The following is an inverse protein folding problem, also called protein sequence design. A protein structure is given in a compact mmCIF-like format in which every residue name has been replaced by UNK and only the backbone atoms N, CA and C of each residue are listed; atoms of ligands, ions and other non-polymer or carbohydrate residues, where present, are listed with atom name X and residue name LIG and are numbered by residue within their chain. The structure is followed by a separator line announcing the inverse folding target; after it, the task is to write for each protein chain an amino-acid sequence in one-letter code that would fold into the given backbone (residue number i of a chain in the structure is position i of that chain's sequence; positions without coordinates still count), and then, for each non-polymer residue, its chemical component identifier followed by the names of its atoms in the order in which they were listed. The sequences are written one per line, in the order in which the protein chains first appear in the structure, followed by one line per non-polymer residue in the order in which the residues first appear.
data_IF_038068179237
#
_entry.id   IF_038068179237
#
_cell.length_a   1.000
_cell.length_b   1.000
_cell.length_c   1.000
_cell.angle_alpha   90.00
_cell.angle_beta   90.00
_cell.angle_gamma   90.00
#
_symmetry.space_group_name_H-M   'P 1'
#
loop_
_entity.id
_entity.type
_entity.pdbx_description
1 polymer ?
#
# COMPACT_ATOMS: atom_id res chain seq x y z
N UNK A 1 12.15 44.90 -28.85
CA UNK A 1 11.11 44.29 -27.42
C UNK A 1 10.23 43.66 -27.79
N UNK A 2 9.00 44.14 -28.47
CA UNK A 2 7.84 43.60 -28.79
C UNK A 2 7.69 42.34 -28.86
N UNK A 3 8.81 41.34 -29.60
CA UNK A 3 9.03 40.24 -29.85
C UNK A 3 9.09 39.44 -29.13
N UNK A 4 9.79 39.58 -27.79
CA UNK A 4 10.28 38.94 -26.66
C UNK A 4 9.25 38.85 -25.49
N UNK A 5 8.31 39.79 -25.23
CA UNK A 5 6.84 39.44 -24.94
C UNK A 5 6.33 38.60 -25.51
N UNK A 6 5.82 38.30 -26.42
CA UNK A 6 4.92 37.60 -27.12
C UNK A 6 5.74 36.50 -27.09
N UNK A 7 6.95 35.71 -27.03
CA UNK A 7 7.52 34.58 -27.20
C UNK A 7 7.36 34.01 -25.64
N UNK A 8 7.92 34.81 -24.38
CA UNK A 8 7.71 34.81 -22.96
C UNK A 8 6.00 34.36 -22.46
N UNK A 9 4.96 35.16 -23.34
CA UNK A 9 3.97 35.30 -23.64
C UNK A 9 3.39 33.53 -23.52
N UNK A 10 3.77 33.00 -24.80
CA UNK A 10 3.75 31.39 -24.88
C UNK A 10 4.76 30.73 -24.32
N UNK A 11 5.84 30.77 -23.86
CA UNK A 11 6.37 30.19 -23.14
C UNK A 11 5.96 30.03 -21.77
N UNK A 12 5.26 30.93 -21.46
CA UNK A 12 4.04 30.91 -19.98
C UNK A 12 3.31 30.11 -19.81
N UNK A 13 2.69 30.58 -21.33
CA UNK A 13 1.54 29.54 -21.62
C UNK A 13 1.21 28.07 -21.96
N UNK A 14 2.65 27.53 -22.78
CA UNK A 14 2.90 25.87 -22.39
C UNK A 14 2.84 25.42 -21.13
N UNK A 15 3.64 26.05 -20.24
CA UNK A 15 3.74 25.97 -18.85
C UNK A 15 2.60 26.02 -18.05
N UNK A 16 2.08 27.09 -18.10
CA UNK A 16 0.58 26.73 -17.22
C UNK A 16 -0.35 25.62 -18.32
N UNK A 17 -0.51 25.48 -19.07
CA UNK A 17 -0.84 24.30 -20.04
C UNK A 17 -0.19 23.22 -19.25
N UNK A 18 0.76 22.85 -18.89
CA UNK A 18 1.67 21.70 -18.43
C UNK A 18 1.16 20.86 -16.96
N UNK A 19 1.22 22.07 -16.06
CA UNK A 19 0.29 22.17 -14.48
C UNK A 19 -0.68 21.69 -14.45
N UNK A 20 -1.45 21.90 -15.76
CA UNK A 20 -3.25 21.64 -15.81
C UNK A 20 -3.56 20.18 -15.83
N UNK A 21 -2.72 19.22 -16.10
CA UNK A 21 -2.07 17.32 -16.47
C UNK A 21 -1.50 16.76 -14.88
N UNK A 22 -2.20 17.51 -13.30
CA UNK A 22 -1.74 16.87 -12.39
C UNK A 22 -3.31 16.65 -11.82
N UNK A 23 -4.10 16.62 -12.74
CA UNK A 23 -5.46 16.05 -12.33
C UNK A 23 -5.05 14.65 -11.45
N UNK A 24 -4.50 14.69 -10.27
CA UNK A 24 -5.01 13.14 -9.75
C UNK A 24 -6.07 12.53 -10.16
N UNK A 25 -5.81 11.40 -11.04
CA UNK A 25 -7.02 10.31 -11.55
C UNK A 25 -6.91 9.60 -10.27
N UNK A 26 -7.89 9.90 -9.28
CA UNK A 26 -8.40 9.21 -7.98
C UNK A 26 -9.34 8.12 -9.00
N UNK A 27 -8.66 6.62 -8.75
CA UNK A 27 -9.78 6.01 -9.02
C UNK A 27 -10.68 6.17 -9.02
N UNK A 28 -11.64 5.31 -9.51
CA UNK A 28 -13.08 5.43 -9.29
C UNK A 28 -13.86 4.72 -8.12
N UNK A 29 -12.78 3.14 -8.51
CA UNK A 29 -13.27 1.98 -7.77
C UNK A 29 -12.56 2.11 -6.29
N UNK A 30 -13.32 1.94 -5.05
CA UNK A 30 -12.21 1.66 -3.83
C UNK A 30 -13.10 0.48 -3.16
N UNK A 31 -12.30 -0.80 -2.74
CA UNK A 31 -12.49 -1.71 -2.38
C UNK A 31 -11.98 -2.05 -0.95
N UNK A 32 -13.61 -2.67 -0.17
CA UNK A 32 -13.54 -2.24 1.14
C UNK A 32 -13.81 -4.38 1.85
N UNK A 33 -12.80 -4.74 2.54
CA UNK A 33 -12.88 -6.06 2.66
C UNK A 33 -13.21 -6.44 4.21
N UNK A 34 -14.43 -7.10 4.66
CA UNK A 34 -13.96 -7.57 5.99
C UNK A 34 -13.71 -9.30 5.77
N UNK A 35 -13.17 -9.63 6.75
CA UNK A 35 -12.61 -11.29 6.77
C UNK A 35 -13.65 -11.47 7.98
N UNK A 36 -14.16 -13.00 8.79
CA UNK A 36 -14.85 -13.26 9.84
C UNK A 36 -13.77 -12.97 11.04
N UNK A 37 -12.48 -13.51 11.11
CA UNK A 37 -11.08 -13.40 12.12
C UNK A 37 -10.28 -12.96 11.69
N UNK A 38 -9.58 -12.03 13.15
CA UNK A 38 -8.11 -12.06 12.91
C UNK A 38 -6.44 -12.79 13.00
N UNK A 39 -7.39 -14.00 13.82
CA UNK A 39 -6.58 -14.94 13.87
C UNK A 39 -7.40 -16.58 13.62
N UNK A 40 -6.69 -17.03 12.85
CA UNK A 40 -6.77 -18.54 12.54
C UNK A 40 -5.92 -19.31 13.09
N UNK A 41 -5.86 -20.82 13.02
CA UNK A 41 -5.26 -22.09 13.37
C UNK A 41 -4.67 -21.93 11.25
N UNK A 42 -4.14 -23.51 11.89
CA UNK A 42 -3.22 -24.43 10.37
C UNK A 42 -4.32 -25.00 9.88
N UNK A 43 -4.21 -25.21 8.69
CA UNK A 43 -5.66 -25.38 7.79
C UNK A 43 -7.03 -25.15 8.39
N UNK A 44 -7.45 -23.90 8.68
CA UNK A 44 -8.77 -22.62 8.61
C UNK A 44 -8.64 -22.33 7.34
N UNK A 45 -10.24 -21.83 7.31
CA UNK A 45 -10.63 -21.08 5.93
C UNK A 45 -10.91 -19.69 6.48
N UNK A 46 -10.18 -18.62 5.64
CA UNK A 46 -10.90 -17.19 5.72
C UNK A 46 -11.62 -16.71 5.03
N UNK A 47 -13.05 -16.41 5.75
CA UNK A 47 -13.57 -16.04 5.49
C UNK A 47 -14.13 -14.60 4.88
N UNK A 48 -14.62 -14.17 3.74
CA UNK A 48 -14.44 -12.88 3.76
C UNK A 48 -15.64 -12.15 2.84
N UNK A 49 -15.63 -11.01 2.91
CA UNK A 49 -16.88 -10.30 2.07
C UNK A 49 -16.35 -9.07 1.67
N UNK A 50 -16.08 -8.88 -0.10
CA UNK A 50 -15.55 -7.34 -0.17
C UNK A 50 -16.51 -6.81 -0.95
N UNK A 51 -16.67 -5.27 -0.35
CA UNK A 51 -17.54 -4.68 -1.06
C UNK A 51 -16.86 -3.46 -2.59
N UNK A 52 -17.14 -3.21 -3.72
CA UNK A 52 -16.62 -2.11 -4.43
C UNK A 52 -17.27 -1.20 -4.83
N UNK A 53 -16.89 -0.31 -4.33
CA UNK A 53 -17.95 0.96 -4.44
C UNK A 53 -17.14 2.35 -5.30
N UNK A 54 -17.85 2.96 -6.12
CA UNK A 54 -17.70 3.83 -6.81
C UNK A 54 -18.30 5.45 -5.94
N UNK A 55 -17.21 6.17 -5.83
CA UNK A 55 -17.76 7.60 -5.26
C UNK A 55 -18.62 8.40 -5.61
N UNK A 56 -18.53 7.89 -6.94
CA UNK A 56 -19.57 8.80 -7.74
C UNK A 56 -20.84 8.03 -7.74
N UNK A 57 -21.81 9.60 -7.28
CA UNK A 57 -23.48 9.29 -6.94
C UNK A 57 -24.00 8.08 -8.06
N UNK A 58 -23.86 8.13 -9.22
CA UNK A 58 -24.65 7.43 -10.50
C UNK A 58 -23.66 6.32 -11.22
N UNK A 59 -22.32 6.34 -10.29
CA UNK A 59 -21.54 4.92 -11.06
C UNK A 59 -21.40 3.66 -10.55
N UNK A 60 -21.80 2.77 -11.47
CA UNK A 60 -21.21 1.18 -10.89
C UNK A 60 -19.94 1.24 -10.88
N UNK A 61 -19.26 -0.02 -10.04
CA UNK A 61 -18.09 -0.52 -9.98
C UNK A 61 -18.00 -1.09 -11.07
N UNK A 62 -16.85 -1.01 -12.27
CA UNK A 62 -16.74 -1.31 -13.42
C UNK A 62 -15.91 -3.04 -13.19
N UNK A 63 -15.11 -3.44 -12.29
CA UNK A 63 -14.70 -4.64 -11.93
C UNK A 63 -15.68 -5.85 -12.01
N UNK A 64 -15.60 -6.80 -12.30
CA UNK A 64 -16.52 -8.02 -12.18
C UNK A 64 -16.08 -8.96 -11.08
N UNK A 65 -14.75 -9.11 -10.51
CA UNK A 65 -14.06 -9.92 -9.51
C UNK A 65 -12.96 -9.35 -9.12
N UNK A 66 -12.72 -9.95 -8.07
CA UNK A 66 -11.93 -9.25 -6.59
C UNK A 66 -11.02 -10.58 -6.45
N UNK A 67 -9.93 -10.28 -6.69
CA UNK A 67 -8.29 -11.00 -6.26
C UNK A 67 -8.40 -11.03 -4.60
N UNK A 68 -7.98 -12.06 -3.78
CA UNK A 68 -8.05 -12.05 -2.63
C UNK A 68 -6.50 -13.17 -2.80
N UNK A 69 -5.56 -12.70 -2.18
CA UNK A 69 -3.83 -13.38 -1.95
C UNK A 69 -3.56 -13.38 -0.05
N UNK A 70 -3.16 -14.55 -0.49
CA UNK A 70 -2.51 -14.69 0.95
C UNK A 70 -0.91 -14.75 0.89
N UNK A 71 -0.05 -13.71 1.61
CA UNK A 71 1.01 -13.28 1.22
C UNK A 71 2.03 -13.68 2.64
N UNK A 72 2.93 -14.14 2.54
CA UNK A 72 4.35 -14.50 3.45
C UNK A 72 5.51 -13.51 2.92
N UNK A 73 5.67 -11.81 3.76
CA UNK A 73 7.08 -11.53 3.08
C UNK A 73 7.11 -11.08 1.55
N UNK A 74 6.07 -10.92 1.52
CA UNK A 74 5.19 -10.06 0.11
C UNK A 74 5.49 -11.15 -0.69
N UNK A 75 5.56 -12.15 -0.56
CA UNK A 75 5.38 -13.64 -2.02
C UNK A 75 3.95 -14.43 -1.42
N UNK A 76 3.50 -14.53 -2.75
CA UNK A 76 1.96 -14.63 -2.72
C UNK A 76 2.53 -16.48 -2.71
N UNK A 77 1.57 -16.83 -1.75
CA UNK A 77 1.36 -18.13 -1.00
C UNK A 77 0.18 -18.66 -1.90
N UNK A 78 -0.58 -18.25 -1.94
CA UNK A 78 -1.97 -18.72 -2.87
C UNK A 78 -2.72 -17.86 -2.95
N UNK A 79 -3.76 -17.86 -4.12
CA UNK A 79 -4.74 -16.69 -4.61
C UNK A 79 -6.04 -17.47 -5.20
N UNK A 80 -7.19 -16.64 -4.38
CA UNK A 80 -8.15 -17.36 -5.20
C UNK A 80 -9.04 -15.81 -6.10
N UNK A 81 -9.85 -15.78 -6.83
CA UNK A 81 -10.58 -15.21 -7.41
C UNK A 81 -12.29 -15.35 -7.43
N UNK A 82 -12.59 -14.12 -6.71
CA UNK A 82 -14.35 -14.14 -6.70
C UNK A 82 -14.73 -13.08 -7.38
N UNK A 83 -15.83 -14.12 -8.26
CA UNK A 83 -17.34 -13.16 -8.53
C UNK A 83 -17.96 -12.37 -8.00
N UNK A 84 -18.34 -10.93 -8.64
CA UNK A 84 -19.31 -10.35 -8.18
C UNK A 84 -20.73 -10.91 -8.15
N UNK A 85 -21.11 -10.95 -6.94
CA UNK A 85 -22.71 -11.24 -6.88
C UNK A 85 -23.15 -9.61 -6.34
N UNK A 86 -24.20 -9.04 -7.32
CA UNK A 86 -24.99 -7.58 -6.99
C UNK A 86 -24.02 -6.68 -6.34
N UNK A 87 -22.90 -6.39 -6.30
CA UNK A 87 -21.89 -5.50 -6.21
C UNK A 87 -21.09 -6.29 -4.59
N UNK A 88 -21.62 -7.21 -4.23
CA UNK A 88 -20.68 -8.23 -2.86
C UNK A 88 -19.78 -9.55 -3.39
N UNK A 89 -18.92 -9.27 -3.29
CA UNK A 89 -18.09 -10.22 -3.47
C UNK A 89 -17.59 -10.92 -2.13
N UNK A 90 -18.22 -12.63 -2.04
CA UNK A 90 -18.41 -13.28 -1.24
C UNK A 90 -17.34 -14.45 -1.30
N UNK A 91 -16.70 -14.77 -0.54
CA UNK A 91 -15.43 -15.72 -0.94
C UNK A 91 -14.95 -16.13 0.72
N UNK A 92 -14.16 -17.51 0.07
CA UNK A 92 -13.02 -17.38 1.28
C UNK A 92 -11.48 -18.16 0.56
N UNK A 93 -10.64 -18.39 1.52
CA UNK A 93 -9.37 -18.90 1.16
C UNK A 93 -8.81 -19.41 2.34
N UNK A 94 -8.36 -20.89 1.73
CA UNK A 94 -8.17 -22.08 2.66
C UNK A 94 -6.82 -21.90 2.84
N UNK A 95 -6.19 -21.56 4.29
CA UNK A 95 -4.62 -21.97 5.04
C UNK A 95 -4.41 -23.29 4.99
N UNK A 96 -3.66 -23.33 4.32
CA UNK A 96 -2.83 -24.90 4.57
C UNK A 96 -2.57 -25.33 5.96
N UNK A 97 -2.27 -26.71 6.40
CA UNK A 97 -1.87 -27.25 7.52
C UNK A 97 -0.21 -27.16 7.66
N UNK A 98 0.26 -27.12 6.88
CA UNK A 98 1.87 -26.84 6.22
C UNK A 98 2.38 -25.16 6.49
N UNK A 99 1.27 -24.39 6.55
CA UNK A 99 1.82 -22.79 7.30
C UNK A 99 2.94 -23.02 8.22
N UNK A 100 3.50 -21.99 8.62
CA UNK A 100 4.15 -21.54 9.37
C UNK A 100 3.65 -20.76 10.13
N UNK A 101 3.35 -21.07 11.46
CA UNK A 101 3.00 -20.13 12.67
C UNK A 101 3.70 -18.63 12.55
N UNK A 102 2.46 -17.75 12.74
CA UNK A 102 3.26 -16.74 11.88
C UNK A 102 2.30 -15.45 11.39
N UNK A 103 3.02 -13.93 11.51
CA UNK A 103 1.89 -13.05 10.28
C UNK A 103 2.13 -13.13 8.99
N UNK A 104 0.56 -13.31 8.60
CA UNK A 104 0.54 -13.27 6.72
C UNK A 104 -0.06 -11.93 6.57
N UNK A 105 -0.65 -11.52 5.39
CA UNK A 105 -0.95 -10.54 4.64
C UNK A 105 -1.86 -10.95 3.53
N UNK A 106 -3.22 -10.64 3.83
CA UNK A 106 -3.91 -10.87 3.19
C UNK A 106 -4.21 -9.60 2.37
N UNK A 107 -4.22 -9.90 0.80
CA UNK A 107 -4.12 -8.54 -0.08
C UNK A 107 -5.00 -8.79 -1.18
N UNK A 108 -6.27 -7.68 -1.72
CA UNK A 108 -7.45 -7.83 -2.08
C UNK A 108 -7.29 -6.54 -3.17
N UNK A 109 -7.74 -7.10 -4.13
CA UNK A 109 -7.64 -5.91 -5.52
C UNK A 109 -8.58 -6.77 -6.64
N UNK A 110 -8.97 -5.48 -7.40
CA UNK A 110 -9.83 -5.80 -8.68
C UNK A 110 -8.36 -5.67 -9.68
N UNK A 111 -8.73 -6.11 -10.86
CA UNK A 111 -7.59 -5.99 -12.20
C UNK A 111 -7.59 -4.74 -12.51
N UNK A 112 -8.49 -3.79 -12.63
CA UNK A 112 -8.08 -2.74 -12.57
C UNK A 112 -7.47 -1.40 -11.64
N UNK A 113 -7.65 -2.11 -10.31
CA UNK A 113 -7.27 -1.56 -9.02
C UNK A 113 -5.72 -1.93 -9.21
N UNK A 114 -5.42 -2.84 -9.44
CA UNK A 114 -3.69 -3.64 -9.88
C UNK A 114 -3.14 -2.90 -11.25
N UNK A 115 -3.89 -2.48 -12.40
CA UNK A 115 -3.49 -1.69 -13.96
C UNK A 115 -3.10 -0.74 -13.92
N UNK A 116 -3.61 0.40 -12.44
CA UNK A 116 -3.28 1.67 -12.36
C UNK A 116 -1.68 1.95 -12.14
N UNK A 117 -1.39 2.94 -12.61
CA UNK A 117 0.22 3.89 -12.92
C UNK A 117 0.63 3.38 -11.42
N UNK A 118 -0.07 4.03 -10.18
CA UNK A 118 -0.07 3.60 -8.88
C UNK A 118 -0.78 2.58 -8.51
N UNK A 119 -0.31 1.41 -8.75
CA UNK A 119 -1.78 -0.03 -7.96
C UNK A 119 -1.73 0.41 -6.49
N UNK A 120 -3.07 0.04 -6.69
CA UNK A 120 -3.86 0.09 -5.05
C UNK A 120 -4.64 -1.40 -4.87
N UNK A 121 -4.35 -1.38 -3.45
CA UNK A 121 -4.42 -2.93 -3.17
C UNK A 121 -4.92 -2.96 -1.60
N UNK A 122 -6.35 -3.36 -1.34
CA UNK A 122 -6.92 -3.30 0.23
C UNK A 122 -5.68 -4.58 1.05
N UNK A 123 -5.48 -4.17 2.32
CA UNK A 123 -4.20 -5.05 2.37
C UNK A 123 -5.10 -5.40 4.22
N UNK A 124 -5.15 -6.61 4.39
CA UNK A 124 -5.27 -6.82 5.94
C UNK A 124 -4.11 -7.61 6.63
N UNK A 125 -3.75 -7.14 7.72
CA UNK A 125 -2.76 -8.33 8.54
C UNK A 125 -3.64 -9.25 9.34
N UNK A 126 -2.94 -10.72 9.39
CA UNK A 126 -3.93 -11.77 9.80
C UNK A 126 -2.49 -12.33 10.66
N UNK A 127 -2.99 -13.32 11.93
CA UNK A 127 -2.13 -14.35 12.53
C UNK A 127 -2.68 -15.97 12.12
N UNK A 128 -1.45 -16.60 11.66
CA UNK A 128 -1.68 -17.87 11.52
C UNK A 128 -0.81 -18.79 12.74
N UNK A 129 -1.68 -19.88 12.93
CA UNK A 129 -0.85 -20.45 14.39
C UNK A 129 -0.80 -20.05 15.81
N UNK A 130 -1.38 -18.79 16.04
CA UNK A 130 -1.34 -17.96 17.36
C UNK A 130 -0.01 -17.56 17.82
N UNK A 131 0.59 -17.66 17.21
CA UNK A 131 1.96 -16.66 17.54
C UNK A 131 2.46 -16.35 16.34
N UNK A 132 2.24 -14.49 16.62
CA UNK A 132 3.11 -13.22 15.57
C UNK A 132 4.69 -14.13 14.82
N UNK A 133 4.47 -14.01 13.93
CA UNK A 133 6.28 -14.43 12.93
C UNK A 133 6.97 -13.28 13.95
N UNK A 134 7.71 -14.07 14.50
CA UNK A 134 9.03 -13.47 15.17
C UNK A 134 10.61 -13.50 14.66
N UNK A 135 10.25 -12.46 13.34
CA UNK A 135 11.54 -12.09 12.48
C UNK A 135 12.45 -12.04 13.64
N UNK A 136 13.36 -13.21 13.65
CA UNK A 136 14.91 -12.94 14.64
C UNK A 136 15.16 -12.19 13.93
N UNK A 137 15.13 -11.68 12.42
CA UNK A 137 15.92 -10.36 11.74
C UNK A 137 16.34 -8.95 11.80
N UNK A 138 14.66 -8.95 12.01
CA UNK A 138 14.02 -8.03 12.55
C UNK A 138 14.49 -7.61 14.11
N UNK A 139 14.28 -8.19 14.65
CA UNK A 139 14.85 -8.26 16.07
C UNK A 139 16.34 -8.00 16.34
N UNK A 140 17.14 -8.78 15.49
CA UNK A 140 18.55 -8.81 15.44
C UNK A 140 19.14 -7.25 14.70
N UNK A 141 18.30 -6.67 13.99
CA UNK A 141 18.44 -5.49 13.17
C UNK A 141 18.23 -4.57 14.30
N UNK A 142 16.68 -4.44 15.02
CA UNK A 142 16.40 -3.70 16.24
C UNK A 142 17.40 -3.69 17.42
N UNK A 143 17.70 -5.20 17.77
CA UNK A 143 19.37 -4.72 18.95
C UNK A 143 20.14 -4.09 18.54
N UNK A 144 20.68 -4.35 17.18
CA UNK A 144 21.95 -3.87 16.35
C UNK A 144 21.52 -1.99 16.55
N UNK A 145 20.34 -1.91 15.59
CA UNK A 145 19.62 -0.16 15.90
C UNK A 145 19.85 0.40 17.02
N UNK A 146 19.72 -0.73 18.01
CA UNK A 146 19.51 -0.21 19.68
C UNK A 146 20.79 0.31 20.09
N UNK A 147 22.30 -0.32 19.68
CA UNK A 147 23.42 -0.20 19.87
C UNK A 147 24.16 1.43 19.41
N UNK A 148 23.44 2.18 18.45
CA UNK A 148 23.79 2.97 18.21
C UNK A 148 22.70 4.08 17.71
N UNK A 149 22.62 5.18 17.59
CA UNK A 149 22.02 5.98 17.77
C UNK A 149 22.45 7.19 16.39
N UNK A 150 20.91 7.65 15.73
CA UNK A 150 21.95 8.44 14.71
C UNK A 150 20.70 9.77 14.73
N UNK A 151 21.17 11.25 15.04
CA UNK A 151 19.58 12.24 14.75
C UNK A 151 19.94 13.23 14.00
N UNK A 152 19.42 13.55 12.69
CA UNK A 152 19.29 14.18 12.09
C UNK A 152 19.05 15.88 12.29
N UNK A 153 19.71 16.74 12.30
CA UNK A 153 19.46 18.31 12.06
C UNK A 153 19.19 19.15 11.17
N UNK A 154 18.21 19.52 10.77
CA UNK A 154 18.26 20.53 9.43
C UNK A 154 18.39 22.30 10.14
N UNK A 155 19.35 22.53 9.00
CA UNK A 155 20.19 23.85 9.71
C UNK A 155 18.94 24.91 9.49
N UNK A 156 17.78 24.79 8.56
CA UNK A 156 16.81 25.72 8.83
C UNK A 156 15.69 24.99 10.09
N UNK A 157 15.94 24.31 10.98
CA UNK A 157 15.09 23.84 11.89
C UNK A 157 13.85 23.10 11.90
N UNK A 158 13.59 22.96 10.18
CA UNK A 158 12.60 21.74 9.64
C UNK A 158 12.95 21.78 8.64
N UNK A 159 12.55 20.60 7.73
CA UNK A 159 12.60 19.83 6.55
C UNK A 159 11.22 19.78 5.89
N UNK A 160 11.57 20.29 4.91
CA UNK A 160 10.72 20.79 3.66
C UNK A 160 10.71 19.31 3.06
N UNK A 161 9.55 19.11 2.83
CA UNK A 161 9.08 17.84 1.82
C UNK A 161 9.22 17.80 0.14
N UNK A 162 10.66 17.17 -0.64
CA UNK A 162 10.70 17.15 -2.18
C UNK A 162 11.71 18.30 -2.20
N UNK A 163 12.23 18.49 -1.16
CA UNK A 163 13.66 19.67 -1.34
C UNK A 163 14.84 19.03 -1.05
N UNK A 164 16.08 19.59 -2.16
CA UNK A 164 17.10 18.79 -1.19
C UNK A 164 17.66 20.29 -0.06
N UNK A 165 17.99 19.69 0.97
CA UNK A 165 18.20 20.17 2.10
C UNK A 165 19.66 19.82 3.12
N UNK A 166 20.13 21.15 3.37
CA UNK A 166 21.39 20.63 4.23
C UNK A 166 20.47 20.00 5.70
N UNK A 167 22.02 19.02 6.12
CA UNK A 167 21.31 18.28 7.46
C UNK A 167 22.28 18.05 8.07
N UNK A 168 23.06 18.56 9.64
CA UNK A 168 23.43 17.92 9.75
C UNK A 168 23.15 16.99 10.88
N UNK A 169 24.43 15.49 11.34
CA UNK A 169 24.15 14.61 11.94
C UNK A 169 24.83 14.37 12.56
N UNK A 170 24.03 13.89 14.27
CA UNK A 170 25.18 13.14 15.51
C UNK A 170 24.64 11.68 15.47
N UNK A 171 25.91 11.07 15.15
CA UNK A 171 25.48 9.51 15.74
C UNK A 171 26.67 9.67 17.21
N UNK A 172 26.07 8.69 17.61
CA UNK A 172 26.45 8.31 19.08
C UNK A 172 26.50 6.97 19.38
N UNK A 173 27.86 5.99 19.47
CA UNK A 173 28.12 5.12 19.38
C UNK A 173 27.85 4.20 18.75
N UNK A 174 28.43 2.64 18.76
CA UNK A 174 29.24 1.86 19.87
C UNK A 174 30.96 2.99 20.55
N UNK A 175 31.38 3.46 19.40
CA UNK A 175 32.59 3.69 19.52
C UNK A 175 32.73 5.42 19.18
N UNK A 176 31.96 6.05 18.50
CA UNK A 176 31.57 7.31 18.12
C UNK A 176 32.02 7.20 16.91
#
# INVERSE_FOLDING_TARGET
MKKIFILIFFLLHSVVWLFAQSDHICPHEKLYVHTDRANYERGDTVRFRAYLMDPRREATAYSRYVYAELLADSQVISREMVKDDHGVFSGYLSLGDTLRSGNYTLRFYTRHLSSLPAPRYFYRQIIVGGRPFQDYRKESVARMAASYHVSFFPEGGRLPSGCVSRVAFKALSPDG
#
